data_IF_960102596846
#
_entry.id   IF_960102596846
#
_cell.length_a   1.000
_cell.length_b   1.000
_cell.length_c   1.000
_cell.angle_alpha   90.00
_cell.angle_beta   90.00
_cell.angle_gamma   90.00
#
_symmetry.space_group_name_H-M   'P 1'
#
loop_
_entity.id
_entity.type
_entity.pdbx_description
1 polymer ?
#
# COMPACT_ATOMS: atom_id res chain seq x y z
N UNK A 1 -8.63 -3.81 9.94
CA UNK A 1 -9.81 -4.87 9.27
C UNK A 1 -10.46 -5.53 9.95
N UNK A 2 -10.68 -6.74 9.80
CA UNK A 2 -11.74 -7.82 10.55
C UNK A 2 -10.97 -9.05 10.33
N UNK A 3 -10.93 -9.66 11.74
CA UNK A 3 -10.56 -10.86 12.39
C UNK A 3 -11.73 -11.97 12.60
N UNK A 4 -12.11 -13.53 11.65
CA UNK A 4 -12.80 -14.46 12.00
C UNK A 4 -11.86 -15.80 11.97
N UNK A 5 -12.43 -16.49 13.36
CA UNK A 5 -12.02 -17.95 13.70
C UNK A 5 -12.69 -18.71 13.92
N UNK A 6 -12.73 -20.17 13.18
CA UNK A 6 -13.85 -21.05 13.43
C UNK A 6 -13.26 -21.93 14.25
N UNK A 7 -13.76 -22.55 15.16
CA UNK A 7 -13.48 -24.01 16.13
C UNK A 7 -11.88 -23.91 16.18
N UNK A 8 -11.43 -22.81 16.14
CA UNK A 8 -10.00 -22.99 16.36
C UNK A 8 -9.18 -23.56 15.36
N UNK A 9 -9.64 -23.88 14.23
CA UNK A 9 -8.72 -24.54 13.23
C UNK A 9 -8.76 -23.43 11.94
N UNK A 10 -9.91 -22.83 11.52
CA UNK A 10 -9.88 -21.99 10.20
C UNK A 10 -9.80 -20.34 11.20
N UNK A 11 -9.12 -19.53 10.25
CA UNK A 11 -8.78 -18.18 10.91
C UNK A 11 -8.90 -17.54 9.14
N UNK A 12 -9.70 -16.10 9.07
CA UNK A 12 -9.72 -15.38 8.34
C UNK A 12 -9.44 -13.58 8.72
N UNK A 13 -8.52 -13.62 8.05
CA UNK A 13 -8.15 -11.87 8.35
C UNK A 13 -8.33 -11.40 6.94
N UNK A 14 -9.14 -10.13 6.69
CA UNK A 14 -9.49 -9.41 5.83
C UNK A 14 -8.81 -7.59 6.30
N UNK A 15 -7.90 -7.03 5.81
CA UNK A 15 -7.33 -5.66 5.88
C UNK A 15 -7.85 -4.59 4.88
N UNK A 16 -8.47 -3.57 4.93
CA UNK A 16 -8.15 -2.48 4.14
C UNK A 16 -7.12 -1.59 4.66
N UNK A 17 -6.46 -0.45 3.80
CA UNK A 17 -5.88 0.21 3.94
C UNK A 17 -5.88 1.22 3.04
N UNK A 18 -5.48 2.23 3.47
CA UNK A 18 -5.40 3.68 2.54
C UNK A 18 -4.72 4.68 3.35
N UNK A 19 -3.47 5.27 2.34
CA UNK A 19 -2.29 5.81 3.28
C UNK A 19 -1.66 7.01 2.40
N UNK A 20 -1.72 8.24 3.16
CA UNK A 20 -1.53 9.15 2.23
C UNK A 20 0.01 9.60 3.03
N UNK A 21 1.01 9.57 2.55
CA UNK A 21 2.10 10.21 3.05
C UNK A 21 2.52 11.14 1.96
N UNK A 22 2.41 12.45 2.92
CA UNK A 22 2.61 13.75 2.38
C UNK A 22 4.34 14.04 2.43
N UNK A 23 4.40 15.30 2.16
CA UNK A 23 6.04 16.41 2.48
C UNK A 23 7.23 15.04 1.82
N UNK A 24 6.56 14.55 0.90
CA UNK A 24 8.13 13.55 0.69
C UNK A 24 8.98 14.24 0.00
N UNK A 25 10.10 13.92 0.86
CA UNK A 25 11.58 14.82 0.11
C UNK A 25 12.06 14.04 -0.94
N UNK A 26 11.64 15.80 -1.92
CA UNK A 26 12.17 15.37 -3.64
C UNK A 26 13.59 16.62 -3.91
N UNK A 27 14.11 15.79 -4.90
CA UNK A 27 15.53 16.21 -5.16
C UNK A 27 14.97 16.76 -6.46
N UNK A 28 14.54 18.53 -6.17
CA UNK A 28 14.23 18.98 -7.50
C UNK A 28 15.13 19.56 -8.55
N UNK A 29 14.89 19.16 -9.60
CA UNK A 29 16.45 19.87 -10.61
C UNK A 29 16.23 21.71 -10.58
N UNK A 30 17.12 22.21 -9.96
CA UNK A 30 17.00 23.64 -10.40
C UNK A 30 17.74 24.01 -12.00
N UNK A 31 17.55 25.36 -12.38
CA UNK A 31 17.98 25.92 -13.66
C UNK A 31 19.54 26.09 -13.24
N UNK A 32 20.65 25.49 -14.56
CA UNK A 32 21.37 25.69 -14.32
C UNK A 32 22.34 27.02 -13.77
N UNK A 33 21.57 28.02 -14.24
CA UNK A 33 21.73 29.32 -14.20
C UNK A 33 21.91 29.85 -12.38
N UNK A 34 21.35 28.62 -11.45
CA UNK A 34 21.70 29.26 -10.21
C UNK A 34 22.57 28.68 -9.66
N UNK A 35 23.84 28.37 -10.22
CA UNK A 35 24.72 27.76 -9.70
C UNK A 35 25.57 26.31 -8.77
N UNK A 36 24.02 25.71 -9.04
CA UNK A 36 23.89 24.52 -7.88
C UNK A 36 23.27 23.69 -8.69
N UNK A 37 22.96 22.07 -8.37
CA UNK A 37 22.63 20.74 -9.60
C UNK A 37 21.28 20.08 -8.90
N UNK A 38 20.61 21.17 -7.87
CA UNK A 38 19.11 20.49 -7.23
C UNK A 38 19.23 21.10 -6.10
N UNK A 39 18.15 21.21 -5.53
CA UNK A 39 17.15 21.34 -4.16
C UNK A 39 16.61 20.43 -3.23
N UNK A 40 16.40 20.27 -2.30
CA UNK A 40 15.50 19.27 -1.39
C UNK A 40 14.53 19.71 -0.73
N UNK A 41 13.20 19.43 -1.28
CA UNK A 41 12.13 20.22 -0.84
C UNK A 41 10.76 19.05 -0.20
N UNK A 42 10.43 19.05 0.83
CA UNK A 42 9.00 18.54 1.08
C UNK A 42 7.85 18.64 0.48
N UNK A 43 7.98 18.37 -1.10
CA UNK A 43 7.13 18.47 -1.86
C UNK A 43 6.19 17.55 -3.01
N UNK A 44 6.79 16.20 -2.39
CA UNK A 44 6.04 15.48 -2.79
C UNK A 44 4.43 15.00 -2.13
N UNK A 45 3.86 14.14 -2.85
CA UNK A 45 2.85 13.04 -1.70
C UNK A 45 2.66 12.05 -3.03
N UNK A 46 2.19 10.67 -2.03
CA UNK A 46 1.69 9.97 -2.56
C UNK A 46 1.05 8.87 -1.51
N UNK A 47 -0.23 8.18 -2.40
CA UNK A 47 -1.32 7.79 -2.26
C UNK A 47 -0.82 6.32 -2.10
N UNK A 48 -1.16 5.33 -1.36
CA UNK A 48 -0.92 4.14 -1.53
C UNK A 48 -2.66 3.63 -0.94
N UNK A 49 -3.48 2.41 -0.82
CA UNK A 49 -4.42 2.02 -0.75
C UNK A 49 -4.42 0.59 -1.69
N UNK A 50 -5.47 -0.42 -0.69
CA UNK A 50 -5.57 -2.01 -1.01
C UNK A 50 -6.18 -2.52 -0.09
N UNK A 51 -6.13 -3.71 -0.43
CA UNK A 51 -6.60 -4.80 0.53
C UNK A 51 -6.04 -6.21 0.55
N UNK A 52 -5.65 -6.60 1.95
CA UNK A 52 -5.10 -7.82 2.22
C UNK A 52 -5.59 -8.75 2.28
N UNK A 53 -6.23 -9.95 2.72
CA UNK A 53 -6.98 -10.88 2.99
C UNK A 53 -5.95 -12.28 3.09
N UNK A 54 -5.94 -13.10 4.36
CA UNK A 54 -5.24 -14.51 4.66
C UNK A 54 -6.07 -15.20 5.06
N UNK A 55 -5.87 -16.35 4.89
CA UNK A 55 -7.19 -17.70 5.29
C UNK A 55 -6.00 -18.99 5.59
N UNK A 56 -5.95 -19.33 6.63
CA UNK A 56 -5.29 -20.15 7.16
C UNK A 56 -6.50 -21.12 7.68
N UNK A 57 -5.86 -22.71 7.67
CA UNK A 57 -6.73 -23.74 8.26
C UNK A 57 -5.70 -25.03 8.44
N UNK A 58 -6.43 -25.57 9.50
CA UNK A 58 -6.18 -27.01 10.18
C UNK A 58 -6.86 -28.21 9.59
N UNK A 59 -6.24 -28.26 8.63
CA UNK A 59 -7.06 -29.58 8.21
C UNK A 59 -7.44 -30.67 8.93
N UNK A 60 -6.39 -31.15 9.08
CA UNK A 60 -6.18 -32.53 9.69
C UNK A 60 -4.98 -32.28 10.91
N UNK A 61 -5.58 -32.95 12.44
CA UNK A 61 -5.16 -32.65 13.46
C UNK A 61 -4.74 -33.80 13.91
N UNK A 62 -4.12 -34.89 13.79
CA UNK A 62 -3.84 -36.42 14.51
C UNK A 62 -2.66 -36.48 15.51
N UNK A 63 -2.17 -37.36 16.26
CA UNK A 63 -0.90 -37.52 16.84
C UNK A 63 -0.09 -37.57 16.10
N UNK A 64 0.30 -38.17 15.14
CA UNK A 64 1.43 -38.34 14.34
C UNK A 64 1.49 -38.25 12.81
N UNK A 65 0.06 -36.98 12.87
CA UNK A 65 0.35 -36.67 11.55
C UNK A 65 -0.56 -35.24 11.64
N UNK A 66 -0.10 -33.73 10.75
CA UNK A 66 -0.67 -32.62 11.24
C UNK A 66 -0.89 -31.98 9.50
N UNK A 67 -1.93 -31.53 9.06
CA UNK A 67 -1.69 -30.90 7.51
C UNK A 67 -2.03 -29.66 7.53
N UNK A 68 -1.62 -28.08 7.43
CA UNK A 68 -2.04 -27.29 7.38
C UNK A 68 -2.09 -26.56 6.11
N UNK A 69 -3.03 -25.77 5.60
CA UNK A 69 -2.86 -24.55 4.86
C UNK A 69 -2.87 -23.47 4.89
N UNK A 70 -2.34 -22.57 4.72
CA UNK A 70 -2.36 -20.79 4.06
C UNK A 70 -2.82 -20.54 2.93
N UNK A 71 -3.54 -19.58 2.41
CA UNK A 71 -3.49 -18.66 1.59
C UNK A 71 -3.43 -17.25 1.54
N UNK A 72 -2.68 -16.59 1.59
CA UNK A 72 -2.86 -15.03 1.21
C UNK A 72 -3.06 -14.35 -0.41
N UNK A 73 -3.68 -12.98 -0.64
CA UNK A 73 -4.20 -12.58 -1.13
C UNK A 73 -3.86 -11.23 -0.98
N UNK A 74 -2.85 -10.27 -1.65
CA UNK A 74 -3.29 -9.03 -2.14
C UNK A 74 -3.20 -7.87 -3.48
N UNK A 75 -4.28 -6.86 -2.87
CA UNK A 75 -4.35 -6.16 -3.76
C UNK A 75 -3.38 -4.83 -3.50
N UNK A 76 -2.70 -3.85 -4.02
CA UNK A 76 -2.45 -3.03 -3.60
C UNK A 76 -2.27 -1.89 -4.88
N UNK A 77 -2.59 -0.41 -5.19
CA UNK A 77 -2.77 0.35 -5.53
C UNK A 77 -2.06 1.79 -4.97
N UNK A 78 -1.18 2.45 -5.49
CA UNK A 78 -0.22 3.53 -5.63
C UNK A 78 -0.26 4.60 -6.65
N UNK A 79 -0.69 5.80 -6.36
CA UNK A 79 -0.74 6.87 -7.36
C UNK A 79 0.24 7.47 -6.47
N UNK A 80 1.26 8.59 -7.04
CA UNK A 80 2.14 9.91 -7.33
C UNK A 80 0.75 10.56 -7.20
N UNK A 81 0.69 11.44 -6.10
CA UNK A 81 -0.64 12.91 -6.06
C UNK A 81 0.40 14.04 -6.69
N UNK A 82 1.43 14.31 -5.95
CA UNK A 82 2.56 15.46 -6.49
C UNK A 82 3.76 15.12 -6.56
N UNK A 83 4.53 15.59 -7.19
CA UNK A 83 5.78 15.84 -8.03
C UNK A 83 6.11 17.57 -7.94
N UNK A 84 6.14 18.58 -7.33
CA UNK A 84 7.08 19.59 -6.96
C UNK A 84 6.24 20.81 -7.09
N UNK A 85 6.00 21.96 -7.11
CA UNK A 85 5.34 23.64 -7.17
C UNK A 85 4.70 23.36 -8.03
N UNK A 86 5.26 23.31 -9.45
CA UNK A 86 4.47 23.01 -10.88
C UNK A 86 3.61 21.64 -11.01
N UNK A 87 3.37 20.93 -9.67
CA UNK A 87 2.48 19.37 -10.07
C UNK A 87 1.36 19.53 -10.49
N UNK A 88 1.31 19.53 -12.07
CA UNK A 88 -0.33 19.08 -12.20
C UNK A 88 -0.75 18.25 -11.69
N UNK A 89 -1.41 18.59 -11.24
CA UNK A 89 -2.46 17.82 -10.30
C UNK A 89 -3.59 17.12 -11.42
N UNK A 90 -3.36 15.66 -11.87
CA UNK A 90 -3.95 14.59 -12.18
C UNK A 90 -5.44 14.73 -11.69
N UNK A 91 -6.42 15.19 -12.70
CA UNK A 91 -7.84 15.20 -12.30
C UNK A 91 -8.13 13.90 -12.30
N UNK A 92 -9.20 14.12 -11.66
CA UNK A 92 -9.92 12.44 -11.68
C UNK A 92 -9.90 12.46 -13.02
N UNK A 93 -10.21 11.48 -13.90
CA UNK A 93 -10.59 11.33 -14.92
C UNK A 93 -12.33 10.77 -14.89
N UNK A 94 -13.32 12.10 -14.38
CA UNK A 94 -14.97 11.39 -14.53
C UNK A 94 -14.83 10.63 -15.69
N UNK A 95 -15.13 9.60 -15.67
CA UNK A 95 -16.04 8.29 -16.41
C UNK A 95 -17.25 8.99 -16.22
N UNK A 96 -17.75 9.13 -17.15
CA UNK A 96 -19.22 9.46 -17.72
C UNK A 96 -19.80 8.34 -18.12
#
# INVERSE_FOLDING_TARGET
GVYLGLSGRVSLSVDYFNNIAKDLLLNVNVPPSTGYGGNLANIGSMKKWGYEATVNANIIRQKDFGWDIGFNVSHLKQKVLKLGPTGHKRQPKVRM
#
